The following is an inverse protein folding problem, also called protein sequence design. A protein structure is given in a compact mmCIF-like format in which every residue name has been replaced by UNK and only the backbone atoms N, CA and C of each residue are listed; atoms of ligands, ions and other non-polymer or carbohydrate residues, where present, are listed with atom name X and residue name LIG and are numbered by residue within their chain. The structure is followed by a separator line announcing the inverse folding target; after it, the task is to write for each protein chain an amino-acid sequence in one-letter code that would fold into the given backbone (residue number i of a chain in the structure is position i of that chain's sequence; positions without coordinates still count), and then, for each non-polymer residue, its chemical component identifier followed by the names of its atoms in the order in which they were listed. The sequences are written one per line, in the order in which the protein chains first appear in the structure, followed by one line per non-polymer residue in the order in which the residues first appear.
data_IF_389158306846
#
_entry.id   IF_389158306846
#
_cell.length_a   1.000
_cell.length_b   1.000
_cell.length_c   1.000
_cell.angle_alpha   90.00
_cell.angle_beta   90.00
_cell.angle_gamma   90.00
#
_symmetry.space_group_name_H-M   'P 1'
#
loop_
_entity.id
_entity.type
_entity.pdbx_description
1 polymer ?
#
# COMPACT_ATOMS: atom_id res chain seq x y z
N UNK A 1 -25.39 -7.16 21.67
CA UNK A 1 -24.61 -5.96 21.47
C UNK A 1 -23.41 -6.73 20.80
N UNK A 2 -22.98 -6.46 19.95
CA UNK A 2 -21.51 -7.29 19.46
C UNK A 2 -20.90 -6.72 19.70
N UNK A 3 -19.58 -7.06 20.34
CA UNK A 3 -18.08 -5.94 20.72
C UNK A 3 -17.40 -6.11 19.26
N UNK A 4 -17.68 -5.17 18.43
CA UNK A 4 -16.36 -5.04 17.15
C UNK A 4 -15.09 -4.36 18.19
N UNK A 5 -13.87 -5.18 18.40
CA UNK A 5 -12.66 -5.06 18.69
C UNK A 5 -11.87 -4.61 17.65
N UNK A 6 -11.56 -3.55 17.50
CA UNK A 6 -11.08 -3.14 16.10
C UNK A 6 -9.66 -2.98 16.66
N UNK A 7 -8.31 -3.40 16.33
CA UNK A 7 -6.96 -3.67 16.70
C UNK A 7 -6.11 -2.53 16.10
N UNK A 8 -6.23 -1.20 16.46
CA UNK A 8 -5.43 -0.08 16.75
C UNK A 8 -4.31 -0.37 16.31
N UNK A 9 -3.81 -0.36 15.26
CA UNK A 9 -2.25 -0.34 15.01
C UNK A 9 -1.06 0.91 15.80
N UNK A 10 -0.28 0.75 16.42
CA UNK A 10 0.64 2.06 16.96
C UNK A 10 1.33 2.38 15.55
N UNK A 11 1.27 4.17 15.58
CA UNK A 11 1.59 4.85 14.55
C UNK A 11 3.11 4.73 14.34
N UNK A 12 3.58 4.32 15.03
CA UNK A 12 4.99 3.58 15.27
C UNK A 12 5.63 2.09 14.31
N UNK A 13 4.78 1.27 14.42
CA UNK A 13 4.48 0.22 13.81
C UNK A 13 4.28 0.27 12.53
N UNK A 14 2.74 0.74 12.11
CA UNK A 14 2.67 1.41 11.06
C UNK A 14 3.78 1.87 9.96
N UNK A 15 4.33 3.01 10.67
CA UNK A 15 5.74 3.43 9.71
C UNK A 15 6.93 2.26 9.52
N UNK A 16 6.72 1.56 10.70
CA UNK A 16 8.06 0.44 10.17
C UNK A 16 7.43 -0.17 8.90
N UNK A 17 6.30 -0.90 8.89
CA UNK A 17 5.47 -1.33 7.86
C UNK A 17 6.00 -0.76 6.83
N UNK A 18 5.44 0.57 6.65
CA UNK A 18 5.75 1.25 5.32
C UNK A 18 6.90 0.96 5.13
N UNK A 19 8.19 1.44 5.78
CA UNK A 19 9.41 2.12 5.35
C UNK A 19 9.81 0.51 4.81
N UNK A 20 9.60 -0.75 5.44
CA UNK A 20 10.19 -1.88 5.00
C UNK A 20 9.29 -2.36 3.72
N UNK A 21 8.66 -2.01 3.28
CA UNK A 21 7.04 -2.58 2.20
C UNK A 21 8.37 -1.30 1.81
N UNK A 22 8.43 -0.35 1.40
CA UNK A 22 9.83 0.56 0.42
C UNK A 22 11.04 -0.12 0.23
N UNK A 23 11.49 -0.86 1.44
CA UNK A 23 12.41 -1.16 0.76
C UNK A 23 12.83 -2.25 0.32
N UNK A 24 12.17 -3.03 0.55
CA UNK A 24 11.68 -4.18 -0.25
C UNK A 24 11.12 -4.26 -1.89
N UNK A 25 10.68 -3.36 -2.02
CA UNK A 25 9.98 -3.30 -3.45
C UNK A 25 10.55 -2.45 -4.44
N UNK A 26 11.18 -2.97 -4.84
CA UNK A 26 12.58 -2.56 -5.85
C UNK A 26 11.29 -2.92 -7.53
N UNK A 27 11.25 -1.74 -8.66
CA UNK A 27 11.12 -1.93 -9.79
C UNK A 27 12.12 -3.16 -10.63
N UNK A 28 11.25 -4.11 -11.41
CA UNK A 28 12.05 -5.01 -11.91
C UNK A 28 12.65 -5.17 -12.82
N UNK A 29 12.44 -3.89 -13.54
CA UNK A 29 12.87 -3.38 -14.88
C UNK A 29 14.19 -2.69 -14.44
N UNK A 30 14.20 -1.47 -13.82
CA UNK A 30 15.49 -0.85 -13.28
C UNK A 30 15.71 -0.70 -11.87
N UNK A 31 15.32 -1.51 -11.21
CA UNK A 31 15.73 -1.70 -9.79
C UNK A 31 15.78 -0.17 -8.67
N UNK A 32 14.74 0.61 -9.22
CA UNK A 32 14.50 2.00 -8.67
C UNK A 32 13.52 1.46 -7.25
N UNK A 33 13.46 1.69 -6.12
CA UNK A 33 12.21 1.72 -5.61
C UNK A 33 11.15 2.38 -5.70
N UNK A 34 10.15 1.38 -5.91
CA UNK A 34 8.51 1.76 -6.44
C UNK A 34 8.23 3.27 -5.33
N UNK A 35 7.93 3.90 -5.92
CA UNK A 35 6.35 4.96 -4.94
C UNK A 35 5.20 4.22 -4.73
N UNK A 36 4.34 4.29 -3.69
CA UNK A 36 3.19 4.07 -3.38
C UNK A 36 1.81 4.85 -3.05
N UNK A 37 0.94 4.78 -4.03
CA UNK A 37 0.17 5.98 -3.53
C UNK A 37 -1.25 4.75 -3.23
N UNK A 38 -2.05 5.61 -2.60
CA UNK A 38 -3.50 4.99 -2.37
C UNK A 38 -4.41 5.75 -2.52
N UNK A 39 -5.70 5.06 -2.97
CA UNK A 39 -7.03 5.79 -3.81
C UNK A 39 -7.82 5.04 -3.16
N UNK A 40 -8.91 5.86 -2.60
CA UNK A 40 -10.57 5.32 -2.00
C UNK A 40 -11.31 4.89 -3.48
N UNK A 41 -11.72 3.87 -4.18
CA UNK A 41 -12.16 3.92 -5.21
C UNK A 41 -14.13 4.14 -4.60
N UNK A 42 -15.00 4.81 -4.97
CA UNK A 42 -16.05 4.85 -4.93
C UNK A 42 -17.59 4.02 -5.23
N UNK A 43 -16.72 3.17 -5.91
CA UNK A 43 -17.98 2.02 -6.16
C UNK A 43 -17.60 0.65 -4.82
N UNK A 44 -16.68 0.61 -3.93
CA UNK A 44 -16.47 -0.42 -3.20
C UNK A 44 -15.67 0.64 -1.99
N UNK A 45 -16.13 0.22 -0.63
CA UNK A 45 -15.31 0.72 0.45
C UNK A 45 -13.99 -0.13 0.63
N UNK A 46 -12.96 -0.02 -0.41
CA UNK A 46 -12.31 -0.83 -0.70
C UNK A 46 -10.65 0.18 -1.14
N UNK A 47 -9.69 0.03 -0.50
CA UNK A 47 -8.61 1.04 -0.66
C UNK A 47 -7.75 0.23 -1.85
N UNK A 48 -7.56 1.26 -2.87
CA UNK A 48 -7.26 0.53 -4.00
C UNK A 48 -5.39 1.31 -3.90
N UNK A 49 -4.10 0.75 -3.67
CA UNK A 49 -2.94 0.59 -3.97
C UNK A 49 -2.16 0.43 -5.43
N UNK A 50 -1.31 0.98 -5.42
CA UNK A 50 -0.45 1.58 -7.23
C UNK A 50 0.46 1.85 -6.36
N UNK A 51 1.28 0.95 -7.27
CA UNK A 51 3.17 1.11 -6.82
C UNK A 51 3.55 1.75 -8.50
N UNK A 52 4.06 2.37 -8.21
CA UNK A 52 4.94 2.60 -9.73
C UNK A 52 5.97 3.37 -9.50
N UNK A 53 6.81 3.00 -10.68
CA UNK A 53 8.52 3.35 -10.74
C UNK A 53 8.37 4.63 -11.22
N UNK A 54 9.24 5.35 -10.61
CA UNK A 54 9.64 6.77 -11.14
C UNK A 54 10.80 6.83 -12.41
N UNK A 55 11.34 6.29 -12.24
CA UNK A 55 12.56 5.90 -13.29
C UNK A 55 11.78 5.17 -14.88
N UNK A 56 11.00 4.10 -14.77
CA UNK A 56 10.88 3.23 -15.84
C UNK A 56 9.19 3.29 -16.45
N UNK A 57 8.50 3.92 -15.55
CA UNK A 57 6.98 4.41 -15.46
C UNK A 57 6.10 3.21 -15.67
N UNK A 58 6.58 2.36 -15.12
CA UNK A 58 6.07 0.84 -14.69
C UNK A 58 4.92 1.22 -13.62
N UNK A 59 3.75 0.94 -13.79
CA UNK A 59 2.70 1.05 -12.81
C UNK A 59 2.38 -0.46 -12.36
N UNK A 60 1.80 -1.35 -11.13
CA UNK A 60 1.40 -2.14 -10.57
C UNK A 60 0.52 -2.18 -9.68
N UNK A 61 -0.87 -2.10 -9.95
CA UNK A 61 -1.67 -1.96 -8.83
C UNK A 61 -2.82 -3.13 -8.81
N UNK A 62 -2.91 -3.05 -7.43
CA UNK A 62 -2.87 -4.08 -6.78
C UNK A 62 -4.56 -3.46 -5.85
N UNK A 63 -5.37 -4.40 -5.53
CA UNK A 63 -7.10 -3.50 -4.42
C UNK A 63 -7.07 -4.18 -3.40
N UNK A 64 -6.80 -3.48 -2.15
CA UNK A 64 -6.67 -4.67 -1.25
C UNK A 64 -8.52 -4.65 -0.41
N UNK A 65 -9.23 -5.23 -0.50
CA UNK A 65 -10.19 -6.08 0.13
C UNK A 65 -10.04 -5.53 1.49
N UNK A 66 -10.88 -4.45 2.05
CA UNK A 66 -10.93 -4.51 3.58
C UNK A 66 -12.09 -4.75 3.79
N UNK A 67 -12.02 -6.07 4.89
CA UNK A 67 -12.63 -6.66 5.49
C UNK A 67 -13.82 -6.32 6.32
#
# INVERSE_FOLDING_TARGET
MEVFKFNIIPTEEFMKREAFRKAINNCEACGTALEFSYKQLNEFAVLSEEASCPCCALIKEENHRVH
#
